data_IF_368292744780
#
_entry.id   IF_368292744780
#
_cell.length_a   1.000
_cell.length_b   1.000
_cell.length_c   1.000
_cell.angle_alpha   90.00
_cell.angle_beta   90.00
_cell.angle_gamma   90.00
#
_symmetry.space_group_name_H-M   'P 1'
#
loop_
_entity.id
_entity.type
_entity.pdbx_description
1 polymer ?
#
# COMPACT_ATOMS: atom_id res chain seq x y z
N UNK A 1 -54.31 7.07 2.44
CA UNK A 1 -53.16 7.44 3.46
C UNK A 1 -52.23 7.33 2.38
N UNK A 2 -50.84 8.07 1.57
CA UNK A 2 -50.01 7.58 1.14
C UNK A 2 -48.44 6.68 2.10
N UNK A 3 -48.66 5.58 1.24
CA UNK A 3 -47.25 5.03 2.18
C UNK A 3 -46.35 5.75 1.61
N UNK A 4 -45.69 6.31 3.01
CA UNK A 4 -44.34 6.57 3.11
C UNK A 4 -43.54 5.60 2.70
N UNK A 5 -42.83 5.92 1.24
CA UNK A 5 -41.65 5.04 0.73
C UNK A 5 -40.17 5.29 1.76
N UNK A 6 -40.52 4.02 2.57
CA UNK A 6 -39.46 3.52 3.66
C UNK A 6 -38.17 2.63 2.94
N UNK A 7 -38.66 2.26 1.87
CA UNK A 7 -37.52 1.71 0.94
C UNK A 7 -35.90 2.04 1.10
N UNK A 8 -35.74 3.64 0.90
CA UNK A 8 -34.13 3.88 0.90
C UNK A 8 -33.58 4.15 2.13
N UNK A 9 -34.54 4.12 3.10
CA UNK A 9 -33.75 4.33 4.62
C UNK A 9 -33.74 2.57 4.81
N UNK A 10 -34.80 1.87 4.61
CA UNK A 10 -34.32 0.11 4.95
C UNK A 10 -33.29 -0.57 4.57
N UNK A 11 -33.02 0.33 2.90
CA UNK A 11 -31.46 -0.28 2.06
C UNK A 11 -30.19 0.72 2.61
N UNK A 12 -30.59 1.85 2.85
CA UNK A 12 -28.90 2.51 3.95
C UNK A 12 -29.17 1.62 5.00
N UNK A 13 -30.15 1.25 6.18
CA UNK A 13 -29.60 0.54 7.13
C UNK A 13 -29.46 -0.80 7.20
N UNK A 14 -29.57 -1.78 6.08
CA UNK A 14 -29.28 -3.07 6.01
C UNK A 14 -27.27 -2.85 5.35
N UNK A 15 -27.19 -1.87 4.72
CA UNK A 15 -26.18 -1.43 3.93
C UNK A 15 -24.81 -1.13 5.02
N UNK A 16 -25.27 -0.45 6.12
CA UNK A 16 -24.51 0.05 7.49
C UNK A 16 -24.40 -1.19 7.85
N UNK A 17 -25.08 -2.36 8.36
CA UNK A 17 -25.05 -3.58 8.82
C UNK A 17 -24.32 -4.04 8.29
N UNK A 18 -24.34 -3.99 7.55
CA UNK A 18 -23.44 -5.77 6.55
C UNK A 18 -22.08 -4.91 6.09
N UNK A 19 -21.78 -3.41 6.33
CA UNK A 19 -20.16 -3.10 6.02
C UNK A 19 -19.59 -3.42 7.60
N UNK A 20 -20.91 -3.32 8.69
CA UNK A 20 -20.29 -3.10 9.77
C UNK A 20 -20.05 -4.61 10.26
N UNK A 21 -20.97 -5.42 9.85
CA UNK A 21 -20.20 -6.75 10.18
C UNK A 21 -18.86 -7.66 9.26
N UNK A 22 -18.94 -6.82 8.19
CA UNK A 22 -17.86 -7.30 7.46
C UNK A 22 -16.12 -6.46 8.30
N UNK A 23 -16.41 -5.16 8.98
CA UNK A 23 -15.31 -4.92 9.66
C UNK A 23 -15.03 -5.09 11.23
N UNK A 24 -15.98 -6.10 11.53
CA UNK A 24 -16.25 -6.60 13.02
C UNK A 24 -15.27 -7.62 12.78
N UNK A 25 -16.00 -8.97 11.46
CA UNK A 25 -15.33 -9.98 11.55
C UNK A 25 -14.03 -10.10 10.86
N UNK A 26 -13.50 -8.56 9.96
CA UNK A 26 -12.13 -8.49 9.23
C UNK A 26 -11.49 -8.11 10.57
N UNK A 27 -11.87 -7.40 12.09
CA UNK A 27 -11.28 -6.52 13.48
C UNK A 27 -10.74 -8.42 14.18
N UNK A 28 -11.87 -9.14 14.26
CA UNK A 28 -11.36 -10.25 15.07
C UNK A 28 -10.40 -11.03 14.14
N UNK A 29 -10.66 -11.28 13.22
CA UNK A 29 -9.44 -11.68 12.48
C UNK A 29 -7.72 -11.16 12.70
N UNK A 30 -8.02 -9.91 12.41
CA UNK A 30 -6.82 -9.45 12.42
C UNK A 30 -6.31 -9.30 13.71
N UNK A 31 -7.14 -9.15 14.93
CA UNK A 31 -7.13 -9.56 16.18
C UNK A 31 -6.10 -10.67 16.43
N UNK A 32 -6.37 -11.72 15.88
CA UNK A 32 -6.22 -12.81 16.44
C UNK A 32 -4.32 -12.76 15.56
N UNK A 33 -4.62 -12.40 13.99
CA UNK A 33 -3.20 -12.50 13.56
C UNK A 33 -1.97 -11.80 14.23
N UNK A 34 -2.69 -10.58 15.38
CA UNK A 34 -1.80 -9.99 15.65
C UNK A 34 -0.69 -10.66 16.91
N UNK A 35 -1.67 -11.80 17.62
CA UNK A 35 -1.07 -12.50 18.24
C UNK A 35 -0.06 -13.70 18.28
N UNK A 36 0.32 -13.67 17.41
CA UNK A 36 1.24 -14.64 16.17
C UNK A 36 2.69 -14.50 17.37
N UNK A 37 3.05 -15.44 17.48
CA UNK A 37 4.60 -15.64 18.44
C UNK A 37 5.59 -14.89 17.47
N UNK A 38 5.29 -15.03 15.99
CA UNK A 38 6.48 -15.17 15.00
C UNK A 38 6.80 -14.13 15.11
N UNK A 39 8.17 -13.47 15.45
CA UNK A 39 8.36 -11.99 14.99
C UNK A 39 9.57 -12.09 13.93
N UNK A 40 8.90 -11.63 12.94
CA UNK A 40 10.27 -11.96 11.41
C UNK A 40 11.24 -10.82 11.37
N UNK A 41 11.86 -11.63 10.17
CA UNK A 41 13.20 -10.53 10.34
C UNK A 41 12.91 -8.57 9.86
N UNK A 42 12.12 -8.84 8.85
CA UNK A 42 11.47 -7.26 8.82
C UNK A 42 10.75 -6.58 9.65
N UNK A 43 10.14 -7.31 10.86
CA UNK A 43 9.46 -6.81 11.52
C UNK A 43 10.58 -6.35 12.29
N UNK A 44 11.36 -7.30 12.75
CA UNK A 44 12.22 -6.68 13.62
C UNK A 44 13.05 -5.83 13.39
N UNK A 45 13.39 -5.18 12.35
CA UNK A 45 14.24 -4.10 11.58
C UNK A 45 13.06 -2.87 12.02
N UNK A 46 11.82 -2.98 11.47
CA UNK A 46 11.04 -1.83 11.42
C UNK A 46 10.98 -1.53 12.83
N UNK A 47 10.45 -2.64 13.96
CA UNK A 47 10.25 -1.96 15.06
C UNK A 47 11.70 -1.70 15.72
N UNK A 48 13.28 -1.77 15.53
CA UNK A 48 14.12 -1.73 16.02
C UNK A 48 14.42 -0.44 15.85
N UNK A 49 14.25 -0.25 14.52
CA UNK A 49 13.90 1.76 13.57
C UNK A 49 13.73 2.69 14.22
N UNK A 50 12.68 2.23 14.63
CA UNK A 50 10.84 2.91 15.87
C UNK A 50 12.16 3.10 17.22
N UNK A 51 12.26 1.83 17.82
CA UNK A 51 13.12 2.50 19.23
C UNK A 51 14.23 3.07 19.16
N UNK A 52 15.10 3.36 17.93
CA UNK A 52 15.96 4.00 17.97
C UNK A 52 15.53 5.39 17.83
N UNK A 53 14.79 5.37 16.67
CA UNK A 53 14.58 7.14 16.79
C UNK A 53 13.77 7.26 18.22
N UNK A 54 13.23 6.70 19.08
CA UNK A 54 12.76 6.84 20.12
C UNK A 54 14.02 7.46 20.84
N UNK A 55 15.32 6.38 21.14
CA UNK A 55 16.19 6.77 21.94
C UNK A 55 16.92 8.19 21.60
N UNK A 56 16.86 8.42 20.52
CA UNK A 56 18.03 9.43 19.84
C UNK A 56 17.77 10.36 18.78
N UNK A 57 15.85 10.31 19.07
CA UNK A 57 15.35 11.30 18.16
C UNK A 57 15.02 11.10 16.26
N UNK A 58 13.74 11.72 15.99
CA UNK A 58 13.45 11.44 14.61
C UNK A 58 14.02 11.21 13.50
N UNK A 59 14.97 11.72 13.17
CA UNK A 59 16.04 11.60 12.23
C UNK A 59 17.02 10.52 12.60
N UNK A 60 17.40 9.61 13.71
CA UNK A 60 18.22 8.55 13.92
C UNK A 60 17.74 7.52 13.11
N UNK A 61 17.90 7.44 12.03
CA UNK A 61 17.14 6.57 11.31
C UNK A 61 18.21 5.46 10.55
N UNK A 62 18.94 4.70 11.99
CA UNK A 62 20.22 4.34 11.47
C UNK A 62 19.58 2.54 12.64
N UNK A 63 20.31 1.58 12.06
CA UNK A 63 19.76 0.38 13.39
C UNK A 63 21.63 0.31 13.79
N UNK A 64 22.18 1.27 13.31
CA UNK A 64 23.54 1.37 14.28
C UNK A 64 23.32 1.65 15.50
N UNK A 65 23.46 0.70 16.79
CA UNK A 65 23.46 0.80 17.76
C UNK A 65 22.30 0.81 18.29
N UNK A 66 21.06 0.45 17.70
CA UNK A 66 19.62 -0.11 17.71
C UNK A 66 19.65 -1.45 18.93
N UNK A 67 18.61 -1.23 19.35
CA UNK A 67 18.48 -2.38 20.42
C UNK A 67 17.94 -3.59 19.01
N UNK A 68 18.50 -4.71 18.61
CA UNK A 68 18.33 -5.19 17.26
C UNK A 68 17.64 -6.77 18.44
N UNK A 69 16.27 -7.15 18.23
CA UNK A 69 15.85 -7.97 18.51
C UNK A 69 15.38 -9.01 16.96
N UNK A 70 17.15 -9.54 16.94
CA UNK A 70 17.42 -10.61 15.64
C UNK A 70 17.46 -11.70 15.78
N UNK A 71 15.99 -12.67 15.73
CA UNK A 71 16.43 -13.59 15.91
C UNK A 71 17.43 -14.56 15.06
N UNK A 72 18.68 -14.78 15.63
CA UNK A 72 19.75 -15.80 14.84
C UNK A 72 20.50 -15.30 13.49
N UNK A 73 19.98 -14.04 13.33
CA UNK A 73 20.35 -13.51 11.97
C UNK A 73 21.28 -12.36 11.98
N UNK A 74 22.52 -12.83 11.14
CA UNK A 74 23.62 -11.02 11.39
C UNK A 74 22.58 -10.75 10.08
N UNK A 75 22.41 -9.23 10.32
CA UNK A 75 22.05 -8.04 9.12
C UNK A 75 23.41 -7.43 8.98
N UNK A 76 23.76 -7.49 7.21
CA UNK A 76 24.69 -7.13 6.84
C UNK A 76 25.05 -5.45 7.01
N UNK A 77 23.59 -4.89 6.91
CA UNK A 77 23.70 -2.94 6.69
C UNK A 77 23.67 -2.56 8.52
N UNK A 78 24.02 -3.35 9.56
CA UNK A 78 23.54 -2.99 10.86
C UNK A 78 24.86 -1.38 11.01
N UNK A 79 26.07 -1.67 10.39
CA UNK A 79 26.84 -0.35 10.76
C UNK A 79 26.63 0.40 9.39
N UNK A 80 25.79 0.42 8.71
CA UNK A 80 25.79 1.47 7.74
C UNK A 80 25.15 2.70 8.30
N UNK A 81 25.64 3.78 7.40
CA UNK A 81 25.02 5.00 8.31
C UNK A 81 23.47 5.22 8.22
N UNK A 82 22.88 4.60 7.54
CA UNK A 82 21.31 4.80 7.32
C UNK A 82 20.40 3.66 6.50
N UNK A 83 19.20 3.39 6.92
CA UNK A 83 18.26 2.45 6.37
C UNK A 83 17.76 2.97 4.92
N UNK A 84 18.15 2.42 3.94
CA UNK A 84 17.49 2.39 2.76
C UNK A 84 16.47 2.45 2.09
N UNK A 85 15.39 2.12 2.98
CA UNK A 85 13.90 2.25 2.62
C UNK A 85 13.29 3.75 3.22
N UNK A 86 12.04 4.06 2.68
CA UNK A 86 11.54 5.10 2.44
C UNK A 86 10.95 4.98 4.41
N UNK A 87 11.24 6.49 4.66
CA UNK A 87 10.79 6.00 6.17
C UNK A 87 9.57 6.56 6.52
N UNK A 88 8.51 6.80 5.81
CA UNK A 88 7.11 6.75 6.53
C UNK A 88 6.64 5.99 7.19
N UNK A 89 6.73 5.14 7.00
CA UNK A 89 6.44 3.17 7.92
C UNK A 89 6.84 3.49 9.33
N UNK A 90 8.45 3.65 9.10
CA UNK A 90 8.91 4.14 10.42
C UNK A 90 8.60 4.43 11.56
N UNK A 91 8.23 5.93 10.45
CA UNK A 91 7.68 7.37 11.11
C UNK A 91 6.64 7.60 11.89
N UNK A 92 5.48 6.93 11.07
CA UNK A 92 4.26 6.56 11.62
C UNK A 92 4.04 5.62 12.87
N UNK A 93 5.28 4.55 13.07
CA UNK A 93 5.58 3.50 13.87
C UNK A 93 6.63 4.01 15.17
N UNK A 94 7.31 5.26 14.99
CA UNK A 94 8.00 6.35 16.14
C UNK A 94 6.98 6.67 16.69
N UNK A 95 6.08 7.96 16.14
CA UNK A 95 4.72 8.24 16.68
C UNK A 95 3.87 7.60 17.33
N UNK A 96 3.43 6.67 16.80
CA UNK A 96 2.79 5.70 17.75
C UNK A 96 3.18 5.13 18.94
N UNK A 97 4.69 4.62 18.78
CA UNK A 97 5.36 3.68 20.21
C UNK A 97 5.31 4.90 21.58
N UNK A 98 6.07 6.68 20.70
CA UNK A 98 5.96 7.33 21.64
C UNK A 98 4.29 7.78 22.85
N UNK A 99 3.30 7.49 21.75
CA UNK A 99 2.16 7.63 22.13
C UNK A 99 1.27 6.78 23.38
N UNK A 100 1.82 5.46 22.55
CA UNK A 100 1.00 4.34 22.84
C UNK A 100 2.24 3.48 24.10
N UNK A 101 3.42 3.66 23.68
CA UNK A 101 3.76 2.79 24.11
C UNK A 101 4.66 1.56 23.37
N UNK A 102 5.95 0.94 23.23
CA UNK A 102 6.50 -0.16 22.46
C UNK A 102 6.43 -1.09 22.98
N UNK A 103 5.48 -2.28 23.10
CA UNK A 103 5.06 -3.13 22.75
C UNK A 103 5.03 -3.88 21.15
N UNK A 104 5.52 -5.13 21.86
CA UNK A 104 4.87 -5.81 19.95
C UNK A 104 3.61 -5.67 19.84
N UNK A 105 2.78 -5.86 20.60
CA UNK A 105 1.36 -5.95 20.70
C UNK A 105 0.91 -4.32 20.08
N UNK A 106 1.07 -3.50 20.92
CA UNK A 106 0.82 -2.27 20.50
C UNK A 106 1.35 -1.55 19.29
N UNK A 107 2.49 -1.98 19.08
CA UNK A 107 3.17 -2.28 17.87
C UNK A 107 2.66 -2.51 16.31
N UNK A 108 2.08 -3.29 16.69
CA UNK A 108 1.05 -4.00 15.23
C UNK A 108 -0.27 -3.36 15.06
N UNK A 109 -0.71 -2.63 16.07
CA UNK A 109 -2.19 -1.90 16.24
C UNK A 109 -2.28 -0.82 14.96
N UNK A 110 -1.33 0.28 14.57
CA UNK A 110 -1.33 0.37 13.56
C UNK A 110 -1.60 -0.36 12.08
N UNK A 111 -1.06 -1.61 12.00
CA UNK A 111 -1.23 -1.91 10.42
C UNK A 111 -3.06 -2.92 10.67
N UNK A 112 -3.35 -3.04 11.98
CA UNK A 112 -5.02 -3.11 12.20
C UNK A 112 -5.28 -2.74 11.40
N UNK A 113 -5.12 -1.05 11.95
CA UNK A 113 -6.23 -0.38 11.75
C UNK A 113 -6.44 0.11 10.15
N UNK A 114 -4.62 0.44 9.31
CA UNK A 114 -4.92 0.29 7.67
C UNK A 114 -5.30 -0.70 7.67
N UNK A 115 -5.30 -2.10 7.64
CA UNK A 115 -6.16 -3.09 6.91
C UNK A 115 -7.89 -2.73 7.51
N UNK A 116 -7.80 -2.27 8.03
CA UNK A 116 -9.28 -2.18 8.24
C UNK A 116 -9.31 -0.82 7.35
N UNK A 117 -8.95 0.14 7.30
CA UNK A 117 -9.42 1.38 6.57
C UNK A 117 -9.18 1.28 4.86
N UNK A 118 -8.39 -0.16 4.50
CA UNK A 118 -8.08 -0.89 3.32
C UNK A 118 -9.44 -1.33 2.97
N UNK A 119 -10.04 -2.16 3.38
CA UNK A 119 -11.63 -2.90 3.30
C UNK A 119 -12.20 -1.40 3.52
N UNK A 120 -12.29 -0.70 4.21
CA UNK A 120 -13.14 0.48 3.47
C UNK A 120 -13.43 1.19 2.63
N UNK A 121 -12.30 1.52 2.10
CA UNK A 121 -11.65 2.12 0.84
C UNK A 121 -11.97 1.30 -0.71
N UNK A 122 -11.70 0.19 -0.33
CA UNK A 122 -12.36 -0.82 -1.66
C UNK A 122 -13.61 -1.18 -1.52
N UNK A 123 -14.60 -0.78 -0.36
CA UNK A 123 -15.46 -0.53 -0.51
C UNK A 123 -16.06 0.03 -1.09
N UNK A 124 -15.64 1.45 -1.26
CA UNK A 124 -15.86 2.73 -1.35
C UNK A 124 -15.77 2.67 -3.20
N UNK A 125 -14.55 2.18 -3.76
CA UNK A 125 -14.39 2.05 -5.02
C UNK A 125 -15.06 0.74 -6.06
N UNK A 126 -15.39 -0.09 -4.96
CA UNK A 126 -16.31 -1.15 -6.26
C UNK A 126 -17.86 -0.70 -5.99
N UNK A 127 -18.25 -0.02 -5.23
CA UNK A 127 -19.49 0.44 -5.11
C UNK A 127 -19.91 2.06 -5.73
N UNK A 128 -18.47 2.13 -6.86
CA UNK A 128 -18.10 3.16 -8.23
C UNK A 128 -18.97 2.50 -9.51
N UNK A 129 -19.51 0.65 -9.13
CA UNK A 129 -19.89 0.00 -10.05
C UNK A 129 -20.89 -0.48 -9.84
N UNK A 130 -21.41 -1.12 -8.60
CA UNK A 130 -22.62 -0.94 -7.70
C UNK A 130 -22.38 -1.34 -6.38
N UNK A 131 -23.48 -1.13 -5.08
CA UNK A 131 -23.41 -1.30 -4.34
C UNK A 131 -23.01 -2.76 -3.82
N UNK A 132 -23.55 -3.83 -4.35
CA UNK A 132 -22.73 -4.93 -3.96
C UNK A 132 -21.74 -5.86 -4.78
N UNK A 133 -21.05 -4.95 -5.78
CA UNK A 133 -19.24 -5.24 -6.05
C UNK A 133 -18.53 -4.73 -5.04
N UNK A 134 -18.61 -3.21 -3.97
CA UNK A 134 -18.49 -2.84 -3.58
C UNK A 134 -18.18 -3.52 -2.25
N UNK A 135 -19.51 -4.20 -1.66
CA UNK A 135 -19.98 -4.83 -0.56
C UNK A 135 -18.58 -6.79 -0.84
N UNK A 136 -18.53 -7.39 -1.65
CA UNK A 136 -18.57 -8.19 -2.55
C UNK A 136 -16.74 -7.74 -2.27
N UNK A 137 -16.29 -6.79 -2.83
CA UNK A 137 -14.61 -6.72 -2.98
C UNK A 137 -14.31 -6.26 -1.47
N UNK A 138 -14.88 -5.52 -0.74
CA UNK A 138 -14.66 -5.41 0.87
C UNK A 138 -14.60 -6.68 1.49
N UNK A 139 -15.87 -7.60 1.55
CA UNK A 139 -15.94 -9.07 1.35
C UNK A 139 -14.46 -9.88 1.66
N UNK A 140 -13.75 -9.70 -0.06
CA UNK A 140 -12.95 -10.71 -0.39
C UNK A 140 -11.67 -10.00 0.52
N UNK A 141 -11.38 -9.16 0.55
CA UNK A 141 -10.13 -8.01 1.27
C UNK A 141 -10.38 -8.27 2.70
N UNK A 142 -11.23 -8.35 3.47
CA UNK A 142 -11.55 -8.59 4.88
C UNK A 142 -11.37 -10.40 5.44
N UNK A 143 -11.42 -11.20 4.36
CA UNK A 143 -11.51 -12.93 4.29
C UNK A 143 -9.87 -12.88 4.14
N UNK A 144 -8.98 -11.94 3.09
CA UNK A 144 -7.90 -12.32 2.29
C UNK A 144 -7.07 -12.45 3.19
N UNK A 145 -6.23 -13.91 3.36
CA UNK A 145 -5.47 -14.50 4.21
C UNK A 145 -4.15 -13.46 4.23
N UNK A 146 -3.60 -13.02 2.96
CA UNK A 146 -2.80 -12.23 3.11
C UNK A 146 -2.73 -10.98 3.81
N UNK A 147 -3.43 -10.22 3.51
CA UNK A 147 -4.32 -9.14 3.99
C UNK A 147 -4.10 -8.89 5.65
N UNK A 148 -4.94 -9.98 6.07
CA UNK A 148 -4.97 -10.48 7.62
C UNK A 148 -3.84 -10.62 8.31
N UNK A 149 -2.90 -11.09 7.32
CA UNK A 149 -1.58 -11.34 8.13
C UNK A 149 -0.42 -10.14 7.96
N UNK A 150 -0.71 -9.84 6.71
CA UNK A 150 -0.04 -8.23 6.54
C UNK A 150 -0.39 -7.61 7.76
N UNK A 151 -1.73 -7.18 8.24
CA UNK A 151 -2.37 -6.31 9.08
C UNK A 151 -2.12 -6.45 10.79
N UNK A 152 -1.17 -8.36 10.67
CA UNK A 152 -1.14 -8.51 12.46
C UNK A 152 0.65 -8.54 12.21
N UNK A 153 1.01 -8.13 11.63
CA UNK A 153 2.72 -8.14 11.45
C UNK A 153 3.29 -6.27 11.21
N UNK A 154 4.29 -5.89 11.84
CA UNK A 154 4.94 -4.44 11.71
C UNK A 154 5.98 -4.65 10.04
N UNK A 155 5.14 -4.77 9.09
CA UNK A 155 5.10 -4.05 8.10
C UNK A 155 5.09 -3.11 7.15
N UNK A 156 5.84 -2.67 6.01
CA UNK A 156 5.29 -1.43 5.00
C UNK A 156 3.81 -1.59 4.54
N UNK A 157 4.12 -3.15 3.58
CA UNK A 157 3.48 -3.88 2.73
C UNK A 157 1.48 -3.23 3.01
N UNK A 158 0.98 -3.33 4.15
CA UNK A 158 -0.31 -2.94 4.27
C UNK A 158 -0.36 -1.47 4.16
N UNK A 159 0.30 -0.75 4.74
CA UNK A 159 0.29 0.83 4.31
C UNK A 159 0.17 1.35 2.95
N UNK A 160 1.35 0.49 1.94
CA UNK A 160 1.45 0.75 0.71
C UNK A 160 -0.02 0.24 -0.01
N UNK A 161 -0.56 -0.80 0.23
CA UNK A 161 -1.86 -1.09 -0.37
C UNK A 161 -2.96 0.05 -0.12
N UNK A 162 -2.86 0.69 1.28
CA UNK A 162 -3.78 1.26 1.91
C UNK A 162 -3.80 2.68 0.98
N UNK A 163 -2.83 3.65 1.02
CA UNK A 163 -2.00 4.29 0.20
C UNK A 163 -2.64 4.50 -1.55
N UNK A 164 -2.32 2.84 -1.79
CA UNK A 164 -2.53 2.94 -2.78
C UNK A 164 -4.20 2.81 -3.13
N UNK A 165 -4.92 2.20 -3.16
CA UNK A 165 -6.24 2.19 -3.07
C UNK A 165 -6.82 3.46 -2.65
N UNK A 166 -6.27 4.21 -1.65
CA UNK A 166 -6.81 5.57 -1.15
C UNK A 166 -6.40 6.56 -2.76
N UNK A 167 -5.25 6.64 -3.13
CA UNK A 167 -4.86 7.58 -4.48
C UNK A 167 -5.90 7.19 -5.87
N UNK A 168 -5.89 5.60 -5.23
CA UNK A 168 -7.39 5.48 -6.44
C UNK A 168 -8.42 6.12 -6.61
N UNK A 169 -9.20 5.80 -5.16
CA UNK A 169 -10.70 6.49 -4.77
C UNK A 169 -10.34 8.26 -5.06
N UNK A 170 -9.21 8.71 -4.70
CA UNK A 170 -8.96 9.89 -4.81
C UNK A 170 -9.21 10.30 -6.32
N UNK A 171 -8.28 9.77 -7.14
CA UNK A 171 -8.23 10.45 -8.05
C UNK A 171 -10.14 10.20 -9.45
N UNK A 172 -10.32 9.03 -8.62
CA UNK A 172 -12.09 8.48 -8.91
C UNK A 172 -12.94 10.10 -8.51
N UNK A 173 -12.70 10.42 -7.75
CA UNK A 173 -13.69 11.65 -6.49
C UNK A 173 -12.99 12.89 -7.48
N UNK A 174 -11.67 12.90 -7.73
CA UNK A 174 -11.27 14.23 -8.29
C UNK A 174 -12.16 14.53 -10.21
N UNK A 175 -12.02 13.28 -10.44
CA UNK A 175 -12.82 12.84 -12.10
C UNK A 175 -14.62 13.29 -12.00
N UNK A 176 -14.80 12.96 -10.57
CA UNK A 176 -16.15 13.72 -10.66
C UNK A 176 -16.64 14.83 -9.65
N UNK A 177 -15.39 15.66 -9.79
CA UNK A 177 -15.59 17.04 -10.09
C UNK A 177 -14.99 18.26 -8.39
N UNK A 178 -14.79 16.74 -7.20
CA UNK A 178 -14.22 16.78 -5.92
C UNK A 178 -12.97 17.69 -6.24
N UNK A 179 -12.62 19.29 -6.08
CA UNK A 179 -11.53 19.48 -5.89
C UNK A 179 -10.58 19.32 -5.03
N UNK A 180 -10.93 19.25 -4.13
CA UNK A 180 -10.19 18.83 -2.58
C UNK A 180 -9.79 17.70 -3.15
N UNK A 181 -9.97 16.74 -3.57
CA UNK A 181 -9.50 15.55 -3.93
C UNK A 181 -8.24 15.43 -4.72
N UNK A 182 -7.59 16.52 -5.34
CA UNK A 182 -6.30 17.04 -5.99
C UNK A 182 -5.54 16.80 -5.15
N UNK A 183 -5.49 17.52 -4.27
CA UNK A 183 -4.39 17.45 -2.86
C UNK A 183 -4.44 16.10 -2.42
N UNK A 184 -5.84 15.20 -2.33
CA UNK A 184 -5.39 13.93 -1.52
C UNK A 184 -5.07 13.34 -2.16
N UNK A 185 -4.85 12.94 -3.72
CA UNK A 185 -4.49 12.58 -4.84
C UNK A 185 -2.98 12.43 -5.10
N UNK A 186 -2.32 13.60 -4.90
CA UNK A 186 -1.64 13.92 -4.89
C UNK A 186 -0.03 13.52 -3.54
N UNK A 187 -1.15 13.95 -2.32
CA UNK A 187 -0.92 13.09 -0.43
C UNK A 187 -0.52 11.86 -0.65
N UNK A 188 -1.26 10.77 -1.16
CA UNK A 188 -1.49 9.69 -1.13
C UNK A 188 -0.71 9.36 -1.83
N UNK A 189 -0.22 9.59 -3.34
CA UNK A 189 0.80 8.98 -4.32
C UNK A 189 2.28 9.42 -3.49
N UNK A 190 2.23 10.33 -2.92
CA UNK A 190 3.69 10.75 -2.67
C UNK A 190 3.96 10.02 -1.04
N UNK A 191 3.09 10.26 -0.61
CA UNK A 191 2.91 9.39 1.00
C UNK A 191 3.44 7.77 0.12
N UNK A 192 2.44 7.25 -0.73
CA UNK A 192 2.62 5.63 -1.17
C UNK A 192 4.19 5.39 -1.86
N UNK A 193 4.84 6.47 -2.42
CA UNK A 193 6.18 6.49 -2.80
C UNK A 193 6.94 6.60 -1.45
N UNK A 194 7.11 7.36 -0.68
CA UNK A 194 7.69 7.46 0.70
C UNK A 194 7.46 6.61 1.59
N UNK A 195 6.46 5.59 1.41
CA UNK A 195 6.39 4.10 2.21
C UNK A 195 6.99 2.88 1.19
N UNK A 196 7.26 2.80 0.02
CA UNK A 196 8.18 1.99 -0.93
C UNK A 196 8.09 2.64 -1.93
N UNK A 197 9.37 2.65 -3.04
CA UNK A 197 9.56 3.26 -4.06
C UNK A 197 8.42 2.85 -5.16
N UNK A 198 8.46 1.91 -5.28
CA UNK A 198 6.92 0.40 -5.77
C UNK A 198 5.69 1.56 -5.74
N UNK A 199 5.74 2.35 -4.46
CA UNK A 199 4.21 3.17 -4.71
C UNK A 199 4.34 4.05 -5.83
N UNK A 200 5.07 4.29 -6.48
CA UNK A 200 4.87 5.02 -7.95
C UNK A 200 4.18 4.38 -8.54
N UNK A 201 4.08 3.29 -9.01
CA UNK A 201 3.35 2.44 -9.87
C UNK A 201 1.51 2.45 -10.24
N UNK A 202 1.30 3.11 -9.10
CA UNK A 202 0.10 3.12 -9.30
C UNK A 202 -0.18 4.44 -10.05
N UNK A 203 0.69 5.35 -10.38
CA UNK A 203 0.38 6.58 -11.01
C UNK A 203 -0.33 6.25 -12.79
N UNK A 204 -0.24 4.81 -13.06
CA UNK A 204 -0.62 4.66 -14.34
C UNK A 204 -2.36 4.51 -14.32
N UNK A 205 -2.81 4.63 -12.91
CA UNK A 205 -4.59 4.77 -12.91
C UNK A 205 -4.42 6.27 -13.04
N UNK A 206 -4.04 7.15 -12.85
CA UNK A 206 -4.47 8.55 -13.17
C UNK A 206 -3.97 8.92 -15.20
N UNK A 207 -3.46 8.23 -15.71
CA UNK A 207 -3.02 8.25 -16.57
C UNK A 207 -4.47 7.66 -17.39
N UNK A 208 -5.08 6.80 -16.95
CA UNK A 208 -6.27 6.30 -17.76
C UNK A 208 -7.27 7.06 -17.96
N UNK A 209 -7.26 7.92 -16.91
CA UNK A 209 -8.45 8.92 -16.54
C UNK A 209 -8.10 10.34 -16.96
N UNK A 210 -6.80 10.62 -17.42
CA UNK A 210 -6.42 11.28 -18.38
C UNK A 210 -6.61 11.53 -19.79
N UNK A 211 -6.40 9.91 -20.04
CA UNK A 211 -6.70 9.32 -21.62
C UNK A 211 -8.19 9.80 -22.05
N UNK A 212 -9.03 8.95 -21.33
CA UNK A 212 -10.18 9.53 -21.35
C UNK A 212 -10.69 10.47 -21.18
N UNK A 213 -9.92 11.74 -20.85
CA UNK A 213 -10.72 12.96 -20.22
C UNK A 213 -11.24 13.10 -19.31
N UNK A 214 -11.35 11.89 -18.54
CA UNK A 214 -12.46 12.55 -17.61
C UNK A 214 -11.36 13.52 -16.11
N UNK A 215 -10.15 13.45 -16.47
CA UNK A 215 -9.10 14.55 -16.05
C UNK A 215 -8.50 15.08 -16.93
N UNK A 216 -8.49 16.42 -16.24
CA UNK A 216 -6.84 17.48 -17.60
C UNK A 216 -5.73 17.05 -17.55
N UNK A 217 -5.18 17.33 -18.36
CA UNK A 217 -3.16 17.06 -18.36
C UNK A 217 -2.81 17.92 -16.82
N UNK A 218 -3.63 19.18 -16.83
CA UNK A 218 -3.01 19.88 -16.01
C UNK A 218 -3.00 19.23 -14.17
N UNK A 219 -4.46 18.69 -14.28
CA UNK A 219 -4.47 18.40 -12.72
C UNK A 219 -4.13 16.96 -12.52
N UNK A 220 -3.63 16.37 -13.57
CA UNK A 220 -2.58 15.44 -13.54
C UNK A 220 -1.32 15.23 -12.92
N UNK A 221 -0.93 16.88 -13.81
CA UNK A 221 0.41 17.33 -13.40
C UNK A 221 0.73 18.04 -11.91
N UNK A 222 -0.52 18.69 -11.41
CA UNK A 222 -0.60 19.25 -10.14
C UNK A 222 -1.02 17.93 -9.22
N UNK A 223 -1.12 17.01 -9.46
CA UNK A 223 -1.20 15.52 -8.73
C UNK A 223 0.66 15.23 -8.11
N UNK A 224 1.13 15.07 -9.54
CA UNK A 224 2.46 14.89 -9.56
C UNK A 224 3.53 15.72 -9.01
N UNK A 225 3.05 17.24 -8.92
CA UNK A 225 3.95 17.97 -8.02
C UNK A 225 3.58 18.13 -6.84
N UNK A 226 2.31 17.58 -6.25
CA UNK A 226 1.91 17.33 -4.85
C UNK A 226 2.78 16.59 -4.49
N UNK A 227 3.04 15.08 -5.08
CA UNK A 227 3.31 13.69 -4.87
C UNK A 227 5.11 14.09 -4.85
N UNK A 228 5.54 14.79 -5.53
CA UNK A 228 6.90 15.06 -5.50
C UNK A 228 7.51 15.78 -4.18
N UNK A 229 6.60 16.91 -4.03
CA UNK A 229 7.13 17.58 -2.52
C UNK A 229 6.86 16.98 -1.19
N UNK A 230 6.27 16.37 -1.46
CA UNK A 230 6.14 14.73 -0.38
C UNK A 230 7.36 13.94 -0.31
N UNK A 231 7.51 13.46 -1.85
CA UNK A 231 8.33 12.44 -1.81
C UNK A 231 10.10 12.78 -2.11
N UNK A 232 10.28 13.69 -2.91
CA UNK A 232 11.59 14.90 -3.39
C UNK A 232 12.54 14.64 -1.81
N UNK A 233 12.47 15.55 -0.79
CA UNK A 233 13.28 15.67 0.43
C UNK A 233 13.66 14.12 0.55
N UNK A 234 13.53 12.85 0.42
CA UNK A 234 13.52 11.64 0.36
C UNK A 234 14.56 11.03 -0.33
N UNK A 235 14.47 11.81 -1.68
CA UNK A 235 15.37 11.37 -2.66
C UNK A 235 16.97 12.38 -2.84
N UNK A 236 16.51 13.73 -2.68
CA UNK A 236 17.87 14.91 -2.09
C UNK A 236 18.07 13.91 -0.87
N UNK A 237 17.44 13.71 -0.26
CA UNK A 237 18.43 12.91 1.55
C UNK A 237 19.58 11.15 0.66
N UNK A 238 18.60 10.98 0.09
CA UNK A 238 19.51 9.86 -0.71
C UNK A 238 20.25 10.10 -1.33
N UNK A 239 20.33 10.95 -2.18
CA UNK A 239 22.06 11.63 -3.49
C UNK A 239 22.66 12.28 -2.12
N UNK A 240 22.35 12.93 -1.13
CA UNK A 240 23.25 13.77 -0.73
C UNK A 240 24.15 12.72 0.35
N UNK A 241 23.90 11.11 0.94
CA UNK A 241 24.24 10.32 1.40
C UNK A 241 24.80 9.00 0.71
N UNK A 242 23.90 8.77 0.09
CA UNK A 242 24.76 7.74 -1.53
C UNK A 242 24.88 8.13 -2.19
N UNK A 243 24.90 8.80 -2.50
CA UNK A 243 25.33 9.44 -4.36
C UNK A 243 24.32 8.99 -5.34
N UNK A 244 23.34 8.63 -4.85
CA UNK A 244 21.83 8.42 -5.81
C UNK A 244 20.65 8.86 -5.04
N UNK A 245 19.75 9.25 -5.72
CA UNK A 245 18.61 9.57 -5.13
C UNK A 245 18.04 8.13 -4.99
N UNK A 246 18.16 6.73 -6.13
CA UNK A 246 17.28 5.47 -4.95
C UNK A 246 18.45 4.78 -4.52
N UNK A 247 19.18 4.43 -3.56
CA UNK A 247 20.15 3.66 -3.28
C UNK A 247 20.25 1.91 -4.09
N UNK A 248 19.89 1.43 -5.95
CA UNK A 248 19.55 0.95 -6.15
C UNK A 248 20.78 0.02 -6.41
N UNK A 249 22.12 0.85 -6.54
CA UNK A 249 23.48 -0.22 -6.47
C UNK A 249 23.42 -0.44 -4.94
N UNK A 250 23.08 -0.11 -3.80
CA UNK A 250 22.89 -0.68 -2.51
C UNK A 250 22.14 -2.50 -2.99
N UNK A 251 20.87 -2.45 -3.70
CA UNK A 251 20.89 -3.42 -4.02
C UNK A 251 21.41 -4.35 -4.90
N UNK A 252 22.47 -3.97 -5.77
CA UNK A 252 22.93 -4.67 -6.44
C UNK A 252 24.32 -5.62 -6.13
N UNK A 253 24.49 -4.65 -5.31
CA UNK A 253 25.91 -4.49 -4.16
C UNK A 253 25.31 -6.04 -3.46
N UNK A 254 24.57 -6.04 -2.65
CA UNK A 254 23.89 -6.82 -1.72
C UNK A 254 22.93 -7.74 -1.88
N UNK A 255 22.28 -7.72 -2.69
CA UNK A 255 21.65 -9.14 -3.60
C UNK A 255 22.54 -10.13 -4.50
N UNK A 256 22.91 -11.46 -4.04
CA UNK A 256 23.51 -12.00 -5.22
C UNK A 256 22.93 -12.52 -6.05
N UNK A 257 21.95 -12.43 -5.65
CA UNK A 257 20.26 -13.21 -6.22
C UNK A 257 20.18 -12.34 -7.72
N UNK A 258 20.75 -10.95 -8.14
CA UNK A 258 20.97 -10.43 -9.56
C UNK A 258 22.01 -11.41 -10.18
N UNK A 259 22.91 -12.02 -9.85
CA UNK A 259 23.86 -12.92 -10.39
C UNK A 259 23.29 -14.57 -10.46
N UNK A 260 22.16 -14.91 -9.69
CA UNK A 260 21.70 -16.41 -9.83
C UNK A 260 21.09 -16.52 -10.84
N UNK A 261 21.56 -17.06 -11.97
CA UNK A 261 21.23 -17.35 -13.61
C UNK A 261 20.11 -18.30 -12.71
N UNK A 262 18.79 -17.41 -12.97
CA UNK A 262 17.38 -17.79 -12.72
C UNK A 262 17.03 -18.79 -14.30
N UNK A 263 16.72 -20.22 -13.89
CA UNK A 263 16.83 -20.96 -15.64
C UNK A 263 15.70 -20.44 -15.97
N UNK A 264 15.23 -20.62 -17.30
CA UNK A 264 14.01 -20.12 -18.34
C UNK A 264 12.84 -20.99 -17.66
N UNK A 265 12.82 -22.09 -17.81
CA UNK A 265 11.66 -22.87 -17.21
C UNK A 265 11.11 -22.14 -15.99
N UNK A 266 11.69 -21.43 -14.12
CA UNK A 266 11.34 -20.84 -13.59
C UNK A 266 10.90 -20.01 -14.29
N UNK A 267 11.32 -19.02 -15.01
CA UNK A 267 9.97 -17.68 -15.73
C UNK A 267 8.52 -18.36 -16.08
N UNK A 268 9.10 -19.42 -17.02
CA UNK A 268 7.83 -20.46 -17.24
C UNK A 268 6.84 -20.62 -16.33
N UNK A 269 7.05 -21.14 -14.87
CA UNK A 269 6.40 -21.56 -13.77
C UNK A 269 5.69 -20.30 -12.84
N UNK A 270 6.67 -18.96 -13.25
CA UNK A 270 6.04 -17.88 -13.00
C UNK A 270 4.56 -17.66 -13.33
N UNK A 271 5.14 -17.54 -14.61
CA UNK A 271 4.06 -17.37 -15.74
C UNK A 271 2.51 -17.92 -15.23
N UNK A 272 2.32 -19.44 -14.87
CA UNK A 272 1.27 -19.69 -14.93
C UNK A 272 0.71 -19.68 -13.69
N UNK A 273 1.23 -18.80 -12.62
CA UNK A 273 0.42 -18.27 -11.16
C UNK A 273 -0.14 -16.91 -11.65
N UNK A 274 0.70 -16.15 -12.43
CA UNK A 274 -0.20 -14.37 -12.85
C UNK A 274 -0.63 -14.68 -14.35
N UNK A 275 -0.21 -15.73 -15.25
CA UNK A 275 -0.95 -15.40 -16.33
C UNK A 275 -2.74 -15.79 -16.47
N UNK A 276 -2.85 -16.35 -15.76
CA UNK A 276 -4.28 -16.59 -15.69
C UNK A 276 -5.33 -15.70 -15.51
N UNK A 277 -4.94 -14.81 -14.37
CA UNK A 277 -5.60 -13.62 -14.09
C UNK A 277 -4.83 -12.29 -14.69
N UNK A 278 -3.60 -12.60 -15.75
CA UNK A 278 -3.32 -11.45 -16.87
C UNK A 278 -3.87 -11.32 -17.80
N UNK A 279 -4.85 -13.02 -18.24
CA UNK A 279 -4.93 -13.25 -19.19
C UNK A 279 -6.42 -12.80 -19.07
N UNK A 280 -7.10 -13.18 -18.10
CA UNK A 280 -8.66 -12.77 -17.98
C UNK A 280 -8.32 -11.21 -17.38
N UNK A 281 -7.71 -10.56 -17.19
CA UNK A 281 -7.35 -9.18 -16.86
C UNK A 281 -7.40 -8.37 -18.36
N UNK A 282 -6.34 -9.41 -19.44
CA UNK A 282 -6.63 -9.07 -20.85
C UNK A 282 -7.26 -9.29 -21.64
N UNK A 283 -8.33 -10.41 -21.37
CA UNK A 283 -9.45 -10.77 -21.95
C UNK A 283 -10.64 -9.85 -21.92
N UNK A 284 -10.48 -9.33 -20.63
CA UNK A 284 -11.72 -8.63 -20.36
C UNK A 284 -11.15 -6.82 -20.90
N UNK A 285 -9.80 -6.70 -20.91
CA UNK A 285 -9.40 -5.41 -21.14
C UNK A 285 -10.25 -5.08 -22.65
N UNK A 286 -10.27 -5.81 -23.67
CA UNK A 286 -10.87 -5.83 -24.82
C UNK A 286 -12.34 -5.49 -24.75
N UNK A 287 -13.36 -5.67 -23.69
CA UNK A 287 -14.65 -5.44 -23.71
C UNK A 287 -14.71 -3.86 -23.03
N UNK A 288 -13.68 -3.80 -21.83
CA UNK A 288 -13.51 -2.90 -21.11
C UNK A 288 -13.17 -1.64 -21.33
N UNK A 289 -12.54 -1.41 -22.45
CA UNK A 289 -11.85 -0.09 -23.43
C UNK A 289 -12.83 0.93 -23.33
N UNK A 290 -14.13 0.61 -22.54
CA UNK A 290 -15.16 2.20 -22.28
C UNK A 290 -15.19 2.62 -21.16
N UNK A 291 -14.72 2.10 -19.84
CA UNK A 291 -14.47 2.03 -18.80
C UNK A 291 -13.11 2.55 -18.26
N UNK A 292 -13.18 3.80 -17.88
CA UNK A 292 -11.90 4.37 -17.14
C UNK A 292 -11.76 3.57 -15.93
N UNK A 293 -12.36 3.43 -15.07
CA UNK A 293 -12.09 3.00 -13.28
C UNK A 293 -11.61 1.43 -13.88
N UNK A 294 -12.57 0.54 -14.98
CA UNK A 294 -12.11 -1.18 -15.15
C UNK A 294 -11.07 -1.02 -15.65
N UNK A 295 -10.40 -0.07 -16.48
CA UNK A 295 -9.18 0.06 -17.76
C UNK A 295 -8.05 0.70 -16.87
N UNK A 296 -8.23 1.10 -15.71
CA UNK A 296 -7.46 1.95 -14.53
C UNK A 296 -6.98 0.86 -13.51
N UNK A 297 -7.82 -0.12 -13.34
CA UNK A 297 -7.60 -1.04 -12.20
C UNK A 297 -6.84 -1.97 -13.11
N UNK A 298 -7.06 -2.10 -14.09
CA UNK A 298 -6.00 -3.10 -14.83
C UNK A 298 -4.83 -2.69 -15.05
N UNK A 299 -4.59 -1.83 -15.79
CA UNK A 299 -3.36 -0.95 -15.93
C UNK A 299 -2.58 -1.34 -14.46
N UNK A 300 -3.22 -0.54 -13.43
CA UNK A 300 -2.28 -0.83 -11.99
C UNK A 300 -1.88 -2.38 -11.77
N UNK A 301 -3.18 -3.36 -12.29
CA UNK A 301 -2.81 -4.88 -11.60
C UNK A 301 -1.55 -5.18 -12.99
N UNK A 302 -1.59 -4.98 -13.96
CA UNK A 302 -0.98 -4.70 -14.70
C UNK A 302 0.89 -4.53 -14.80
N UNK A 303 1.05 -3.24 -14.51
CA UNK A 303 2.14 -2.83 -14.49
C UNK A 303 2.38 -3.39 -12.69
N UNK A 304 1.79 -3.55 -11.69
CA UNK A 304 2.80 -4.38 -10.97
C UNK A 304 3.23 -5.71 -11.06
N UNK A 305 2.43 -6.52 -12.03
CA UNK A 305 2.71 -8.01 -12.55
C UNK A 305 3.63 -7.65 -13.17
N UNK A 306 4.36 -6.77 -14.23
CA UNK A 306 5.18 -6.78 -15.30
C UNK A 306 6.12 -5.94 -14.62
N UNK A 307 6.34 -5.16 -13.45
CA UNK A 307 7.51 -5.02 -12.93
C UNK A 307 7.96 -5.69 -11.64
N UNK A 308 7.38 -6.80 -10.90
CA UNK A 308 7.94 -8.02 -10.26
C UNK A 308 7.88 -9.40 -10.76
N UNK A 309 7.47 -9.50 -12.37
CA UNK A 309 7.51 -10.73 -12.85
C UNK A 309 9.12 -10.19 -14.03
N UNK A 310 9.71 -9.25 -14.22
CA UNK A 310 10.86 -9.24 -14.57
C UNK A 310 11.98 -9.53 -13.05
N UNK A 311 12.53 -10.72 -13.13
CA UNK A 311 14.05 -10.99 -12.14
C UNK A 311 15.22 -9.96 -12.07
#
# INVERSE_FOLDING_TARGET
MKQANTSPLKNRIRLIIFIGLILRVAMALRFNAMNESYFGYDESVYYSLAQNMASNGPFAYTLSGAPLILQSYKVWYLSEPLFHHPPLYTWLLYLWQQLFGSSILVSRIPNILIGLATIYIVYLIGSRLSEETGLIAAFLIAISALNIQQSGLILTDNLLAMLTAAFILFTIQLSEGKSSALILCGLTLGLAVWTKYFGLLVFVFILSYTFFKKISIRQAQAVLAVAAVISVPWFIWNLRVYGLPIPIETWKALAPWYNVNVPFYAYLLFLPLIAPFTLLTYINIGRLRRDPLKTGLALVFITYLAFFSIP
#
